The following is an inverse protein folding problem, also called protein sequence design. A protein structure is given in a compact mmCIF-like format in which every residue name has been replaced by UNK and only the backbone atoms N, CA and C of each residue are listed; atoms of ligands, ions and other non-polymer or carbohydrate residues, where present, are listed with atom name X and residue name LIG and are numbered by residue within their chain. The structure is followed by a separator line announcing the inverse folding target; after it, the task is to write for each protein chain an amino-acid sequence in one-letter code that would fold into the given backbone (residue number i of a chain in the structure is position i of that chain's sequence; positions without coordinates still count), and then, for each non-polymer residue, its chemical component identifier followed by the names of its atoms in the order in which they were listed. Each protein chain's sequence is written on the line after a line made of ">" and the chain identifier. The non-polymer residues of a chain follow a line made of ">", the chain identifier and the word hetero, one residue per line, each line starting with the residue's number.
data_IF_355048210594
#
_entry.id   IF_355048210594
#
_cell.length_a   1.000
_cell.length_b   1.000
_cell.length_c   1.000
_cell.angle_alpha   90.00
_cell.angle_beta   90.00
_cell.angle_gamma   90.00
#
_symmetry.space_group_name_H-M   'P 1'
#
loop_
_entity.id
_entity.type
_entity.pdbx_description
1 polymer ?
#
# COMPACT_ATOMS: atom_id res chain seq x y z
N UNK A 1 -8.75 -4.96 -7.30
CA UNK A 1 -8.27 -5.87 -8.59
C UNK A 1 -6.91 -5.86 -8.11
N UNK A 2 -6.13 -7.13 -7.92
CA UNK A 2 -4.61 -7.83 -7.60
C UNK A 2 -4.20 -8.75 -8.68
N UNK A 3 -3.75 -7.61 -9.35
CA UNK A 3 -2.96 -8.41 -11.24
C UNK A 3 -1.69 -9.07 -10.12
N UNK A 4 -1.52 -10.17 -10.62
CA UNK A 4 -0.01 -10.85 -10.31
C UNK A 4 0.68 -11.07 -11.37
N UNK A 5 1.95 -9.83 -11.29
CA UNK A 5 2.86 -10.15 -12.06
C UNK A 5 3.77 -11.54 -12.15
N UNK A 6 4.54 -12.48 -12.99
CA UNK A 6 4.88 -13.57 -12.60
C UNK A 6 6.21 -13.80 -13.91
N UNK A 7 7.43 -14.17 -13.29
CA UNK A 7 8.90 -14.51 -13.99
C UNK A 7 8.22 -16.01 -15.12
N UNK A 8 9.17 -15.92 -16.30
CA UNK A 8 8.57 -16.67 -17.27
C UNK A 8 8.24 -18.53 -16.56
N UNK A 9 8.90 -18.73 -16.24
CA UNK A 9 8.89 -20.58 -15.72
C UNK A 9 7.30 -20.25 -14.62
N UNK A 10 6.60 -19.77 -14.12
CA UNK A 10 6.08 -19.81 -13.42
C UNK A 10 4.55 -19.36 -14.73
N UNK A 11 4.46 -18.71 -15.64
CA UNK A 11 3.83 -18.39 -16.50
C UNK A 11 2.76 -19.73 -16.91
N UNK A 12 3.12 -21.04 -17.11
CA UNK A 12 2.52 -22.07 -17.53
C UNK A 12 1.13 -22.17 -15.98
N UNK A 13 1.68 -22.02 -15.00
CA UNK A 13 0.61 -22.34 -13.24
C UNK A 13 -0.07 -20.70 -13.35
N UNK A 14 -0.48 -19.79 -14.05
CA UNK A 14 -1.29 -18.47 -14.27
C UNK A 14 -2.60 -19.42 -14.17
N UNK A 15 -3.47 -19.06 -13.27
CA UNK A 15 -5.14 -18.77 -13.59
C UNK A 15 -5.69 -18.91 -14.81
N UNK A 16 -6.54 -20.28 -15.26
CA UNK A 16 -7.58 -20.37 -16.14
C UNK A 16 -8.46 -19.87 -15.85
N UNK A 17 -9.45 -19.78 -16.87
CA UNK A 17 -11.18 -19.84 -16.80
C UNK A 17 -11.84 -20.95 -17.49
N UNK A 18 -12.95 -21.13 -16.95
CA UNK A 18 -13.57 -22.52 -17.42
C UNK A 18 -14.59 -22.26 -18.88
N UNK A 19 -15.21 -20.72 -18.98
CA UNK A 19 -16.28 -20.59 -20.20
C UNK A 19 -15.13 -19.84 -20.99
N UNK A 20 -14.27 -18.98 -20.76
CA UNK A 20 -13.18 -18.45 -21.72
C UNK A 20 -12.20 -19.03 -22.07
N UNK A 21 -11.57 -19.45 -22.90
CA UNK A 21 -10.23 -20.09 -23.02
C UNK A 21 -9.52 -19.05 -23.14
N UNK A 22 -8.35 -18.37 -21.89
CA UNK A 22 -7.03 -17.17 -22.07
C UNK A 22 -5.92 -18.10 -23.32
N UNK A 23 -6.29 -18.08 -24.51
CA UNK A 23 -5.29 -18.50 -25.61
C UNK A 23 -3.58 -18.66 -25.16
N UNK A 24 -3.48 -19.37 -24.16
CA UNK A 24 -1.83 -19.58 -23.85
C UNK A 24 -1.51 -21.11 -23.59
N UNK A 25 -0.80 -21.65 -24.40
CA UNK A 25 -0.38 -23.05 -24.10
C UNK A 25 -0.35 -23.35 -22.88
N UNK A 26 -0.68 -24.58 -22.31
CA UNK A 26 -0.81 -24.79 -20.88
C UNK A 26 -1.26 -23.90 -19.60
N UNK A 27 -2.35 -23.62 -19.80
CA UNK A 27 -2.29 -23.02 -18.17
C UNK A 27 -3.14 -23.90 -17.29
N UNK A 28 -2.91 -23.54 -16.11
CA UNK A 28 -3.10 -24.61 -14.91
C UNK A 28 -4.92 -24.36 -15.06
N UNK A 29 -5.55 -25.62 -14.61
CA UNK A 29 -7.20 -25.58 -14.64
C UNK A 29 -7.90 -24.67 -13.33
N UNK A 30 -6.59 -24.15 -12.75
CA UNK A 30 -7.33 -23.63 -11.25
C UNK A 30 -8.02 -22.24 -11.94
N UNK A 31 -9.21 -22.20 -11.25
CA UNK A 31 -10.15 -20.53 -11.49
C UNK A 31 -9.94 -19.76 -9.98
N UNK A 32 -9.58 -18.55 -9.96
CA UNK A 32 -9.89 -17.53 -8.62
C UNK A 32 -10.83 -16.68 -9.02
N UNK A 33 -11.62 -16.89 -10.00
CA UNK A 33 -12.45 -15.28 -9.95
C UNK A 33 -13.38 -16.06 -11.16
N UNK A 34 -14.98 -15.67 -10.55
CA UNK A 34 -16.30 -15.68 -11.50
C UNK A 34 -15.97 -14.99 -12.64
N UNK A 35 -15.11 -14.25 -13.31
CA UNK A 35 -15.22 -13.83 -14.35
C UNK A 35 -13.74 -13.92 -14.83
N UNK A 36 -12.82 -14.21 -16.02
CA UNK A 36 -11.51 -14.47 -16.48
C UNK A 36 -10.49 -12.97 -16.05
N UNK A 37 -11.26 -11.95 -16.14
CA UNK A 37 -10.62 -10.62 -15.83
C UNK A 37 -10.71 -9.81 -14.33
N UNK A 38 -11.40 -10.90 -13.78
CA UNK A 38 -12.47 -9.92 -12.78
C UNK A 38 -12.97 -8.78 -13.16
N UNK A 39 -13.25 -7.58 -12.08
CA UNK A 39 -13.87 -6.38 -12.17
C UNK A 39 -12.87 -6.09 -13.38
N UNK A 40 -13.33 -6.09 -14.39
CA UNK A 40 -12.43 -5.47 -16.05
C UNK A 40 -12.86 -3.90 -16.24
N UNK A 41 -13.95 -3.41 -15.98
CA UNK A 41 -14.59 -2.14 -16.31
C UNK A 41 -14.13 -1.08 -15.32
N UNK A 42 -12.67 -1.32 -14.55
CA UNK A 42 -12.44 -0.86 -13.41
C UNK A 42 -10.42 -0.50 -14.00
N UNK A 43 -10.61 -1.74 -14.39
CA UNK A 43 -8.86 -1.54 -15.38
C UNK A 43 -8.70 -0.26 -16.01
N UNK A 44 -9.29 0.11 -16.79
CA UNK A 44 -8.89 1.62 -17.46
C UNK A 44 -8.79 2.88 -16.50
N UNK A 45 -9.14 3.11 -15.03
CA UNK A 45 -8.21 3.31 -14.28
C UNK A 45 -6.86 3.85 -14.36
N UNK A 46 -6.29 2.40 -13.77
CA UNK A 46 -4.96 2.23 -13.48
C UNK A 46 -4.60 2.53 -14.86
N UNK A 47 -4.73 1.96 -16.15
CA UNK A 47 -4.54 2.32 -17.22
C UNK A 47 -4.34 3.80 -17.77
N UNK A 48 -5.33 4.64 -17.16
CA UNK A 48 -4.95 5.98 -17.55
C UNK A 48 -4.03 6.88 -16.73
N UNK A 49 -4.49 6.33 -15.15
CA UNK A 49 -3.18 6.66 -14.86
C UNK A 49 -2.02 6.67 -14.99
N UNK A 50 -0.89 5.32 -15.52
CA UNK A 50 -0.08 4.61 -16.24
C UNK A 50 0.33 5.39 -17.46
N UNK A 51 -0.40 5.92 -18.38
CA UNK A 51 -0.45 6.74 -19.80
C UNK A 51 -0.62 8.34 -19.50
N UNK A 52 -1.38 8.59 -17.98
CA UNK A 52 -1.19 9.96 -18.31
C UNK A 52 0.11 10.81 -17.47
N UNK A 53 0.38 9.64 -16.58
CA UNK A 53 1.68 10.20 -15.70
C UNK A 53 2.67 9.69 -16.96
N UNK A 54 3.12 8.56 -17.67
CA UNK A 54 4.14 8.75 -17.69
C UNK A 54 5.06 7.97 -16.85
N UNK A 55 6.23 7.70 -17.51
CA UNK A 55 7.83 6.68 -17.24
C UNK A 55 8.21 8.15 -16.15
N UNK A 56 8.15 9.31 -16.10
CA UNK A 56 8.89 10.64 -15.69
C UNK A 56 7.29 10.65 -14.35
N UNK A 57 6.67 10.84 -14.74
CA UNK A 57 5.44 11.55 -13.53
C UNK A 57 5.50 10.18 -12.67
N UNK A 58 5.67 8.85 -13.07
CA UNK A 58 5.63 7.72 -12.36
C UNK A 58 6.49 7.63 -11.51
N UNK A 59 7.93 8.00 -12.03
CA UNK A 59 9.11 8.03 -10.92
C UNK A 59 9.32 9.31 -10.06
N UNK A 60 8.25 10.34 -10.16
CA UNK A 60 8.56 12.12 -9.83
C UNK A 60 7.52 11.26 -8.28
N UNK A 61 6.25 10.75 -8.48
CA UNK A 61 4.83 10.30 -7.46
C UNK A 61 5.57 9.31 -6.85
N UNK A 62 6.99 8.76 -6.99
CA UNK A 62 6.96 7.44 -6.15
C UNK A 62 8.37 8.22 -5.28
N UNK A 63 9.09 9.27 -5.90
CA UNK A 63 9.70 9.80 -5.10
C UNK A 63 9.11 11.08 -3.98
N UNK A 64 8.35 11.90 -4.65
CA UNK A 64 7.40 12.45 -3.44
C UNK A 64 6.38 11.81 -2.33
N UNK A 65 6.10 10.47 -2.65
CA UNK A 65 5.43 9.27 -1.74
C UNK A 65 6.40 9.29 -0.72
N UNK A 66 8.03 9.00 -0.98
CA UNK A 66 8.94 9.15 0.36
C UNK A 66 9.62 10.31 0.69
N UNK A 67 9.87 11.29 0.11
CA UNK A 67 10.05 12.75 -0.06
C UNK A 67 8.57 13.17 1.51
N UNK A 68 7.56 12.79 0.95
CA UNK A 68 6.59 12.98 1.96
C UNK A 68 6.67 12.76 3.45
N UNK A 69 6.87 11.49 3.22
CA UNK A 69 6.47 9.89 4.49
C UNK A 69 7.56 10.80 5.46
N UNK A 70 9.15 10.95 4.81
CA UNK A 70 10.50 11.31 5.79
C UNK A 70 10.33 12.86 5.90
N UNK A 71 9.48 13.64 5.46
CA UNK A 71 9.06 14.88 5.87
C UNK A 71 8.14 14.82 6.94
N UNK A 72 7.39 14.40 7.03
CA UNK A 72 5.85 14.28 8.40
C UNK A 72 6.57 13.71 9.19
N UNK A 73 7.32 12.55 9.27
CA UNK A 73 8.25 11.68 10.19
C UNK A 73 8.95 12.72 11.18
N UNK A 74 10.04 13.22 10.49
CA UNK A 74 10.76 14.23 10.88
C UNK A 74 10.66 15.39 11.64
N UNK A 75 9.01 15.83 10.89
CA UNK A 75 8.35 16.99 11.85
C UNK A 75 7.68 16.43 13.00
N UNK A 76 7.58 15.46 12.95
CA UNK A 76 6.88 13.96 14.52
C UNK A 76 7.77 13.77 15.25
N UNK A 77 8.82 13.64 14.99
CA UNK A 77 9.97 13.27 15.86
C UNK A 77 10.23 14.84 16.53
N UNK A 78 10.66 15.64 15.32
CA UNK A 78 10.74 16.95 16.45
C UNK A 78 10.08 17.53 17.37
N UNK A 79 8.56 16.78 16.72
CA UNK A 79 7.94 17.15 18.34
C UNK A 79 7.43 16.16 19.20
N UNK A 80 8.19 15.44 19.17
CA UNK A 80 8.87 14.41 20.41
C UNK A 80 7.96 12.94 20.55
N UNK A 81 7.27 12.57 19.23
CA UNK A 81 7.04 11.20 18.85
C UNK A 81 8.01 10.33 18.55
N UNK A 82 7.74 9.01 18.75
CA UNK A 82 8.90 8.09 18.44
C UNK A 82 8.42 7.14 17.05
N UNK A 83 9.16 7.59 16.20
CA UNK A 83 9.02 7.05 14.72
C UNK A 83 9.77 5.41 14.71
N UNK A 84 9.50 4.45 14.51
CA UNK A 84 10.28 3.23 14.16
C UNK A 84 10.16 2.88 13.05
N UNK A 85 11.10 1.62 13.15
CA UNK A 85 11.35 0.85 12.04
C UNK A 85 12.00 1.82 10.29
N UNK A 86 13.15 1.94 10.92
CA UNK A 86 14.02 2.53 10.12
C UNK A 86 14.80 1.64 9.23
N UNK A 87 15.83 1.92 7.92
CA UNK A 87 16.80 1.69 7.24
C UNK A 87 17.58 2.06 7.64
N UNK A 88 19.48 1.19 7.57
CA UNK A 88 20.36 1.53 8.19
C UNK A 88 21.00 2.94 7.86
N UNK A 89 20.42 3.84 7.00
CA UNK A 89 20.59 5.16 6.58
C UNK A 89 19.49 6.23 7.63
N UNK A 90 18.73 5.90 8.63
CA UNK A 90 17.68 6.27 9.08
C UNK A 90 16.26 6.96 8.67
N UNK A 91 16.29 6.74 7.34
CA UNK A 91 15.25 6.67 6.74
C UNK A 91 14.03 6.01 6.52
N UNK A 92 12.89 6.65 6.13
CA UNK A 92 11.60 5.62 5.77
C UNK A 92 11.42 5.34 4.58
N UNK A 93 10.37 4.42 4.09
CA UNK A 93 9.85 4.55 2.50
C UNK A 93 8.77 5.29 2.02
N UNK A 94 7.68 5.01 1.72
CA UNK A 94 6.67 5.64 1.61
C UNK A 94 5.57 6.01 2.64
N UNK A 95 6.19 5.47 3.74
CA UNK A 95 4.96 5.13 5.25
C UNK A 95 6.07 5.28 5.94
N UNK A 96 5.82 5.46 7.08
CA UNK A 96 6.56 5.52 8.88
C UNK A 96 4.95 5.15 9.35
N UNK A 97 5.95 4.59 11.22
CA UNK A 97 4.76 4.41 11.98
C UNK A 97 5.60 4.85 13.47
N UNK A 98 4.29 5.61 14.24
CA UNK A 98 4.40 5.92 15.02
C UNK A 98 4.26 5.08 16.26
N UNK A 99 5.12 4.86 17.30
CA UNK A 99 5.11 4.10 18.51
C UNK A 99 4.44 5.03 19.52
N UNK A 100 2.95 4.89 19.94
CA UNK A 100 2.16 5.09 20.55
C UNK A 100 1.98 4.66 22.11
N UNK A 101 2.90 3.46 22.09
CA UNK A 101 2.69 2.64 23.70
C UNK A 101 3.27 3.04 24.55
N UNK A 102 3.63 4.33 24.46
CA UNK A 102 4.39 4.89 25.94
C UNK A 102 3.24 5.78 26.40
N UNK A 103 2.32 5.95 25.61
CA UNK A 103 1.35 7.01 25.95
C UNK A 103 0.31 6.22 27.38
N UNK A 104 0.18 5.16 27.21
CA UNK A 104 -0.08 3.99 28.21
C UNK A 104 -0.47 4.59 29.29
N UNK A 105 0.86 4.97 29.82
CA UNK A 105 1.73 5.52 31.58
C UNK A 105 0.56 6.32 31.99
N UNK A 106 -0.30 7.26 30.63
CA UNK A 106 -1.01 8.45 30.97
C UNK A 106 -2.29 8.01 31.48
N UNK A 107 -2.68 6.69 30.58
CA UNK A 107 -4.23 5.91 30.29
C UNK A 107 -4.39 6.42 28.98
N UNK A 108 -3.56 6.99 28.07
CA UNK A 108 -4.08 6.92 26.89
C UNK A 108 -3.71 6.28 25.39
N UNK A 109 -4.58 5.37 25.18
CA UNK A 109 -4.32 4.28 24.14
C UNK A 109 -4.72 5.89 22.37
N UNK A 110 -4.62 4.19 21.38
CA UNK A 110 -4.20 4.34 20.07
C UNK A 110 -5.31 5.38 19.58
N UNK A 111 -6.27 4.11 20.51
CA UNK A 111 -8.29 4.69 19.64
C UNK A 111 -8.15 6.38 20.44
N UNK A 112 -8.22 6.75 21.47
CA UNK A 112 -8.07 8.09 22.22
C UNK A 112 -7.24 9.06 21.10
N UNK A 113 -6.15 8.88 20.50
CA UNK A 113 -5.30 9.77 19.31
C UNK A 113 -6.32 9.83 17.82
N UNK A 114 -6.68 8.32 17.57
CA UNK A 114 -7.41 8.45 16.29
C UNK A 114 -8.63 8.85 16.17
N UNK A 115 -9.48 9.25 17.82
CA UNK A 115 -10.47 9.93 17.64
C UNK A 115 -10.25 11.50 18.09
N UNK A 116 -9.59 12.06 18.63
CA UNK A 116 -8.99 13.11 18.97
C UNK A 116 -8.61 13.68 17.51
N UNK A 117 -7.63 12.77 16.43
CA UNK A 117 -7.83 13.45 15.43
C UNK A 117 -9.07 13.96 14.32
N UNK A 118 -10.41 13.14 14.55
CA UNK A 118 -11.54 13.97 13.93
C UNK A 118 -11.82 14.82 14.29
N UNK A 119 -11.74 15.33 15.42
CA UNK A 119 -11.68 16.76 16.33
C UNK A 119 -11.67 17.78 15.34
N UNK A 120 -10.15 17.67 14.94
CA UNK A 120 -8.93 18.44 13.75
C UNK A 120 -9.23 17.94 12.51
N UNK A 121 -10.49 17.51 12.09
CA UNK A 121 -10.71 17.39 10.85
C UNK A 121 -9.97 16.12 10.14
N UNK A 122 -9.33 15.56 10.72
CA UNK A 122 -8.29 14.31 10.24
C UNK A 122 -9.35 12.86 10.40
N UNK A 123 -9.15 12.04 9.40
CA UNK A 123 -9.08 10.99 9.46
C UNK A 123 -7.96 10.19 9.66
N UNK A 124 -8.33 9.21 10.88
CA UNK A 124 -7.21 8.64 11.16
C UNK A 124 -5.90 7.50 10.45
N UNK A 125 -4.81 7.83 10.87
CA UNK A 125 -4.01 6.70 10.21
C UNK A 125 -4.47 5.18 10.02
N UNK A 126 -3.87 4.53 9.78
CA UNK A 126 -4.06 2.88 9.63
C UNK A 126 -3.40 2.49 11.53
N UNK A 127 -4.24 1.82 11.98
CA UNK A 127 -4.38 1.08 13.43
C UNK A 127 -4.20 0.09 13.47
N UNK A 128 -3.39 -0.48 14.29
CA UNK A 128 -3.32 -2.27 15.12
C UNK A 128 -3.12 -2.99 14.07
N UNK A 129 -2.22 -2.75 13.17
CA UNK A 129 -1.83 -3.85 12.15
C UNK A 129 -0.79 -4.52 12.32
N UNK A 130 0.42 -4.28 12.90
CA UNK A 130 1.54 -4.77 13.37
C UNK A 130 1.75 -5.36 14.75
N UNK A 131 1.05 -6.56 14.77
CA UNK A 131 1.57 -6.98 16.25
C UNK A 131 2.44 -8.02 15.95
N UNK A 132 3.81 -7.25 16.39
CA UNK A 132 5.26 -7.93 16.74
C UNK A 132 5.02 -7.78 18.20
#
# INVERSE_FOLDING_TARGET
>A
MGPIGVKSHLAPFLPGHSIIPQNREKRYDGVVSGAPWGSASILPITWAYIRLMGISGLKIASQMAILNANYMAKRLENAGYRVVYRDEQGLNAHEFIIDCKSFKHVGIEVDDIAKRLMDFGFHAPTMHWLDF
#
